data_IF_031484103657
#
_entry.id   IF_031484103657
#
_cell.length_a   1.000
_cell.length_b   1.000
_cell.length_c   1.000
_cell.angle_alpha   90.00
_cell.angle_beta   90.00
_cell.angle_gamma   90.00
#
_symmetry.space_group_name_H-M   'P 1'
#
loop_
_entity.id
_entity.type
_entity.pdbx_description
1 polymer ?
#
# COMPACT_ATOMS: atom_id res chain seq x y z
N UNK A 1 19.17 -9.77 -51.18
CA UNK A 1 20.04 -8.71 -49.99
C UNK A 1 19.21 -8.05 -49.36
N UNK A 2 17.79 -7.16 -49.69
CA UNK A 2 16.97 -6.42 -49.02
C UNK A 2 15.81 -7.25 -48.81
N UNK A 3 15.52 -8.16 -49.23
CA UNK A 3 13.96 -9.24 -49.17
C UNK A 3 14.45 -10.39 -47.95
N UNK A 4 16.11 -10.74 -48.01
CA UNK A 4 16.68 -11.26 -46.55
C UNK A 4 16.54 -10.41 -45.58
N UNK A 5 16.99 -9.35 -45.48
CA UNK A 5 17.15 -8.57 -44.64
C UNK A 5 15.62 -8.51 -43.97
N UNK A 6 14.44 -8.27 -44.75
CA UNK A 6 13.17 -7.91 -44.56
C UNK A 6 12.55 -8.97 -43.93
N UNK A 7 12.76 -10.44 -44.14
CA UNK A 7 12.32 -11.62 -43.79
C UNK A 7 13.11 -12.11 -41.96
N UNK A 8 14.42 -11.17 -41.73
CA UNK A 8 14.67 -11.09 -40.88
C UNK A 8 14.19 -10.48 -39.99
N UNK A 9 14.01 -9.23 -40.03
CA UNK A 9 13.17 -8.02 -39.38
C UNK A 9 12.05 -8.62 -39.24
N UNK A 10 11.06 -9.47 -39.77
CA UNK A 10 9.67 -9.69 -39.82
C UNK A 10 9.63 -11.46 -38.62
N UNK A 11 11.12 -11.91 -38.76
CA UNK A 11 10.93 -12.53 -37.69
C UNK A 11 11.27 -12.35 -36.60
N UNK A 12 12.41 -11.43 -36.58
CA UNK A 12 12.55 -10.74 -35.30
C UNK A 12 11.68 -10.01 -34.58
N UNK A 13 10.76 -9.30 -35.18
CA UNK A 13 9.30 -9.06 -34.44
C UNK A 13 8.71 -9.85 -34.03
N UNK A 14 8.42 -11.25 -34.78
CA UNK A 14 7.31 -11.84 -34.82
C UNK A 14 7.54 -13.12 -33.00
N UNK A 15 9.38 -13.00 -32.85
CA UNK A 15 9.73 -13.64 -31.77
C UNK A 15 9.79 -12.47 -30.35
N UNK A 16 10.52 -11.34 -30.52
CA UNK A 16 9.83 -10.27 -29.63
C UNK A 16 8.71 -10.13 -29.38
N UNK A 17 7.62 -10.37 -29.92
CA UNK A 17 6.29 -10.27 -29.12
C UNK A 17 5.98 -11.82 -28.88
N UNK A 18 6.33 -12.99 -29.45
CA UNK A 18 6.11 -14.20 -28.65
C UNK A 18 6.83 -14.09 -26.70
N UNK A 19 7.98 -13.17 -27.11
CA UNK A 19 8.63 -13.46 -26.18
C UNK A 19 8.18 -12.60 -24.55
N UNK A 20 7.27 -11.56 -25.60
CA UNK A 20 6.81 -10.26 -24.46
C UNK A 20 5.43 -10.90 -24.03
N UNK A 21 4.85 -11.68 -24.72
CA UNK A 21 3.87 -12.73 -24.56
C UNK A 21 3.50 -13.63 -23.64
N UNK A 22 4.69 -14.55 -23.45
CA UNK A 22 5.04 -15.35 -22.32
C UNK A 22 5.58 -15.46 -21.54
N UNK A 23 6.62 -13.62 -21.27
CA UNK A 23 7.16 -13.05 -20.02
C UNK A 23 6.09 -12.72 -19.43
N UNK A 24 5.00 -11.84 -19.86
CA UNK A 24 3.54 -11.66 -18.98
C UNK A 24 2.62 -12.79 -18.38
N UNK A 25 2.60 -13.95 -19.17
CA UNK A 25 1.91 -14.84 -18.37
C UNK A 25 3.30 -15.75 -17.39
N UNK A 26 4.16 -15.81 -17.52
CA UNK A 26 5.30 -15.86 -16.32
C UNK A 26 5.57 -15.24 -15.20
N UNK A 27 4.94 -13.72 -15.51
CA UNK A 27 4.92 -12.54 -14.23
C UNK A 27 3.46 -12.68 -13.78
N UNK A 28 2.79 -13.16 -14.53
CA UNK A 28 0.96 -13.14 -13.89
C UNK A 28 0.88 -14.50 -13.10
N UNK A 29 1.60 -15.62 -13.43
CA UNK A 29 2.13 -16.81 -12.52
C UNK A 29 3.00 -16.41 -11.32
N UNK A 30 3.63 -15.89 -11.49
CA UNK A 30 4.74 -15.78 -10.28
C UNK A 30 3.93 -14.72 -9.65
N UNK A 31 3.06 -13.90 -10.08
CA UNK A 31 2.13 -13.68 -8.50
C UNK A 31 1.15 -14.14 -8.37
N UNK A 32 0.76 -15.15 -9.08
CA UNK A 32 -0.28 -16.36 -8.59
C UNK A 32 0.75 -17.18 -7.06
N UNK A 33 2.01 -17.60 -7.23
CA UNK A 33 2.57 -17.95 -6.55
C UNK A 33 3.31 -16.85 -5.16
N UNK A 34 2.74 -15.83 -5.24
CA UNK A 34 4.00 -14.66 -4.51
C UNK A 34 3.31 -15.67 -2.82
N UNK A 35 3.87 -15.16 -1.42
CA UNK A 35 4.15 -15.99 -0.90
C UNK A 35 2.60 -15.16 -0.05
N UNK A 36 2.79 -13.81 -0.36
CA UNK A 36 1.77 -13.06 0.74
C UNK A 36 0.19 -12.92 0.32
N UNK A 37 -0.13 -13.60 -0.92
CA UNK A 37 -1.28 -14.24 -1.75
C UNK A 37 -1.96 -15.36 -0.57
N UNK A 38 -1.29 -16.33 -0.39
CA UNK A 38 -1.78 -17.42 0.83
C UNK A 38 -1.56 -17.08 2.48
N UNK A 39 -0.84 -15.57 3.04
CA UNK A 39 -1.30 -15.49 3.77
C UNK A 39 -3.10 -15.33 4.42
N UNK A 40 -3.18 -15.88 5.56
CA UNK A 40 -4.48 -15.68 5.86
C UNK A 40 -4.89 -14.12 6.22
N UNK A 41 -6.17 -13.71 5.99
CA UNK A 41 -6.46 -12.02 6.25
C UNK A 41 -6.34 -11.49 7.31
N UNK A 42 -6.03 -12.72 8.72
CA UNK A 42 -5.65 -12.11 9.86
C UNK A 42 -4.64 -12.38 9.88
N UNK A 43 -3.32 -12.61 9.56
CA UNK A 43 -2.14 -12.87 9.70
C UNK A 43 -1.75 -11.52 8.98
N UNK A 44 -2.11 -11.41 7.61
CA UNK A 44 -1.99 -10.10 6.83
C UNK A 44 -2.23 -8.82 8.06
N UNK A 45 -3.52 -8.94 8.38
CA UNK A 45 -3.83 -7.99 8.91
C UNK A 45 -2.99 -7.18 10.32
N UNK A 46 -2.32 -8.34 10.91
CA UNK A 46 -1.33 -8.39 12.24
C UNK A 46 -0.51 -7.66 11.47
N UNK A 47 0.27 -8.27 10.22
CA UNK A 47 1.73 -7.43 9.60
C UNK A 47 1.31 -6.17 9.71
N UNK A 48 -0.16 -5.73 8.95
CA UNK A 48 -0.53 -4.70 8.65
C UNK A 48 -0.22 -3.59 10.03
N UNK A 49 -0.74 -3.95 11.00
CA UNK A 49 -0.65 -2.99 12.74
C UNK A 49 0.84 -2.80 12.81
N UNK A 50 1.59 -3.88 12.11
CA UNK A 50 3.30 -3.76 12.76
C UNK A 50 3.64 -2.90 11.95
N UNK A 51 3.42 -2.68 10.61
CA UNK A 51 4.06 -1.74 9.67
C UNK A 51 3.41 -0.11 10.35
N UNK A 52 2.01 -0.51 10.74
CA UNK A 52 1.56 0.83 11.18
C UNK A 52 2.61 1.08 12.67
N UNK A 53 2.52 0.62 13.58
CA UNK A 53 3.01 0.85 14.83
C UNK A 53 4.56 1.03 14.38
N UNK A 54 5.84 0.34 13.45
CA UNK A 54 6.68 0.90 12.90
C UNK A 54 6.83 2.33 12.67
N UNK A 55 5.95 2.43 11.63
CA UNK A 55 6.03 4.09 10.88
C UNK A 55 5.41 5.37 12.20
N UNK A 56 4.86 4.69 13.02
CA UNK A 56 4.22 5.64 14.11
C UNK A 56 5.30 6.11 15.08
N UNK A 57 6.42 4.92 15.29
CA UNK A 57 7.07 4.90 16.75
C UNK A 57 8.20 4.31 16.52
N UNK A 58 9.22 4.96 15.09
CA UNK A 58 10.24 4.51 14.17
C UNK A 58 11.21 4.82 15.43
N UNK A 59 11.36 5.25 16.41
CA UNK A 59 12.28 5.46 17.99
C UNK A 59 11.80 4.86 18.64
N UNK A 60 12.39 3.67 19.57
CA UNK A 60 11.88 2.75 20.46
C UNK A 60 12.20 3.63 21.96
N UNK A 61 13.14 4.70 21.75
CA UNK A 61 14.13 5.33 23.15
C UNK A 61 13.11 6.84 23.38
N UNK A 62 12.18 6.99 22.55
CA UNK A 62 11.94 8.49 22.94
C UNK A 62 10.36 8.69 22.91
N UNK A 63 9.38 7.22 22.27
CA UNK A 63 7.85 8.07 22.78
C UNK A 63 6.93 9.04 22.05
N UNK A 64 8.08 9.04 20.98
CA UNK A 64 7.35 10.25 20.39
C UNK A 64 6.44 10.22 19.18
N UNK A 65 5.37 10.56 19.16
CA UNK A 65 4.60 10.12 18.14
C UNK A 65 5.15 11.13 16.62
N UNK A 66 4.59 10.10 15.62
CA UNK A 66 5.73 10.63 14.32
C UNK A 66 5.19 11.94 13.60
N UNK A 67 5.78 12.96 13.91
CA UNK A 67 4.97 14.60 12.93
C UNK A 67 5.07 14.45 11.64
N UNK A 68 4.60 13.54 10.96
CA UNK A 68 4.42 12.88 9.60
C UNK A 68 2.93 12.89 9.32
N UNK A 69 2.74 14.18 7.98
CA UNK A 69 2.06 14.21 7.18
C UNK A 69 0.85 13.08 6.56
N UNK A 70 -0.10 12.56 6.94
CA UNK A 70 -1.65 11.37 6.58
C UNK A 70 -1.03 12.15 4.57
N UNK A 71 -0.30 11.18 4.32
CA UNK A 71 -0.09 11.26 2.72
C UNK A 71 -0.42 9.39 2.47
N UNK A 72 -1.04 9.46 0.28
CA UNK A 72 -0.91 8.58 0.05
C UNK A 72 -0.23 7.01 0.09
N UNK A 73 1.18 7.97 0.76
CA UNK A 73 2.43 6.93 0.89
C UNK A 73 2.99 6.71 2.41
N UNK A 74 1.51 7.20 3.02
CA UNK A 74 1.48 6.49 4.79
C UNK A 74 0.70 6.03 4.70
N UNK A 75 0.68 4.63 5.69
CA UNK A 75 0.01 3.51 6.39
C UNK A 75 -0.62 4.25 6.90
N UNK A 76 -2.39 3.93 7.09
CA UNK A 76 -2.84 2.51 6.46
C UNK A 76 -3.11 3.24 4.70
N UNK A 77 -3.20 4.22 4.28
CA UNK A 77 -3.45 4.66 2.57
C UNK A 77 -2.64 3.82 1.79
N UNK A 78 -1.57 3.81 2.43
CA UNK A 78 -0.31 3.22 1.07
C UNK A 78 -1.09 1.49 0.96
N UNK A 79 -1.54 0.86 1.53
CA UNK A 79 -2.13 -0.42 2.08
C UNK A 79 -2.86 -0.63 1.16
N UNK A 80 -4.29 0.52 1.13
CA UNK A 80 -5.48 0.44 0.26
C UNK A 80 -4.62 0.07 -1.15
N UNK A 81 -3.31 0.90 -1.50
CA UNK A 81 -3.16 0.82 -3.05
C UNK A 81 -2.68 -0.24 -3.65
N UNK A 82 -2.21 -1.30 -3.05
CA UNK A 82 -1.35 -2.52 -3.76
C UNK A 82 -2.04 -3.02 -4.34
N UNK A 83 -3.58 -3.93 -3.70
CA UNK A 83 -4.21 -4.84 -4.03
C UNK A 83 -5.70 -4.82 -3.78
N UNK A 84 -6.31 -5.50 -4.18
CA UNK A 84 -8.11 -5.81 -4.06
C UNK A 84 -7.68 -6.70 -2.72
N UNK A 85 -7.06 -7.53 -2.44
CA UNK A 85 -7.23 -8.21 -1.21
C UNK A 85 -6.86 -7.56 -0.02
N UNK A 86 -5.38 -6.63 -0.30
CA UNK A 86 -4.54 -5.87 0.83
C UNK A 86 -5.70 -4.37 1.42
N UNK A 87 -6.21 -4.17 0.19
CA UNK A 87 -7.65 -2.97 0.13
C UNK A 87 -8.54 -3.56 1.34
N UNK A 88 -9.19 -4.68 1.15
CA UNK A 88 -10.28 -5.62 2.16
C UNK A 88 -9.82 -5.77 2.93
N UNK A 89 -8.56 -6.39 3.43
CA UNK A 89 -7.86 -6.25 5.06
C UNK A 89 -7.91 -5.09 5.06
N UNK A 90 -7.23 -4.06 4.97
CA UNK A 90 -7.03 -2.69 5.74
C UNK A 90 -8.50 -2.69 6.01
N UNK A 91 -9.45 -2.26 5.09
CA UNK A 91 -10.94 -1.76 5.36
C UNK A 91 -11.77 -2.74 6.71
N UNK A 92 -11.60 -4.03 6.55
CA UNK A 92 -11.73 -4.82 7.77
C UNK A 92 -10.89 -5.01 9.29
N UNK A 93 -9.61 -4.30 9.27
CA UNK A 93 -8.68 -3.88 10.21
C UNK A 93 -9.28 -2.42 10.91
N UNK A 94 -10.09 -2.17 11.77
CA UNK A 94 -10.31 -0.41 12.44
C UNK A 94 -9.28 -0.68 13.01
N UNK A 95 -8.41 -1.18 13.79
CA UNK A 95 -7.32 -0.79 14.09
C UNK A 95 -6.03 -0.51 13.83
N UNK A 96 -6.30 -0.32 12.07
CA UNK A 96 -5.22 0.53 11.34
C UNK A 96 -5.36 1.70 11.11
N UNK A 97 -6.96 2.45 11.83
CA UNK A 97 -7.18 3.50 11.69
C UNK A 97 -7.64 4.42 12.91
N UNK A 98 -6.60 3.79 14.09
CA UNK A 98 -6.43 4.50 15.21
C UNK A 98 -5.70 5.53 15.97
N UNK A 99 -5.12 5.85 14.74
CA UNK A 99 -3.84 7.06 14.94
C UNK A 99 -4.09 8.21 13.67
N UNK A 100 -3.90 9.13 14.23
CA UNK A 100 -4.40 10.04 13.00
C UNK A 100 -3.32 10.99 13.33
N UNK A 101 -1.97 11.49 12.45
CA UNK A 101 -1.54 12.77 12.63
C UNK A 101 -2.13 14.18 12.05
N UNK A 102 -2.10 15.34 12.83
CA UNK A 102 -2.65 16.45 12.42
C UNK A 102 -1.39 17.12 12.35
N UNK A 103 -1.01 17.89 11.24
CA UNK A 103 0.00 18.85 11.28
C UNK A 103 -0.87 20.48 11.35
N UNK A 104 -0.23 21.48 10.91
CA UNK A 104 -0.71 22.63 11.66
C UNK A 104 -0.71 23.48 10.32
N UNK A 105 0.18 22.84 9.06
CA UNK A 105 0.59 23.22 7.76
C UNK A 105 0.01 22.24 7.11
N UNK A 106 -1.57 21.43 7.25
CA UNK A 106 -1.85 20.89 6.35
C UNK A 106 -2.61 21.81 5.32
N UNK A 107 -2.42 21.66 3.79
CA UNK A 107 -3.64 22.24 3.22
C UNK A 107 -4.75 22.16 2.78
N UNK A 108 -4.97 20.63 3.78
CA UNK A 108 -6.51 19.95 3.32
C UNK A 108 -7.18 19.72 4.57
N UNK A 109 -8.23 20.58 4.70
CA UNK A 109 -9.07 20.51 6.34
C UNK A 109 -9.08 19.40 6.95
N UNK A 110 -8.54 19.42 8.13
CA UNK A 110 -8.97 18.24 9.42
C UNK A 110 -10.27 17.70 9.57
N UNK A 111 -11.08 18.66 9.21
CA UNK A 111 -12.40 18.15 9.30
C UNK A 111 -13.18 17.66 8.32
N UNK A 112 -12.42 17.11 7.37
CA UNK A 112 -13.04 16.23 6.05
C UNK A 112 -12.64 15.13 5.85
N UNK A 113 -11.49 14.63 6.57
CA UNK A 113 -10.78 13.31 6.86
C UNK A 113 -10.96 12.53 7.89
N UNK A 114 -10.78 13.55 9.64
CA UNK A 114 -11.68 13.04 10.91
C UNK A 114 -12.56 12.34 10.98
N UNK A 115 -13.94 12.65 10.28
CA UNK A 115 -14.67 11.67 9.67
C UNK A 115 -15.10 10.59 9.54
N UNK A 116 -14.02 10.42 8.45
CA UNK A 116 -13.25 9.21 7.21
C UNK A 116 -12.54 8.38 8.52
N UNK A 117 -11.82 8.61 9.37
CA UNK A 117 -11.19 7.82 10.40
C UNK A 117 -11.86 7.38 11.35
N UNK A 118 -12.61 8.32 12.01
CA UNK A 118 -13.59 7.72 12.75
C UNK A 118 -14.68 6.29 12.47
N UNK A 119 -15.00 6.46 11.48
CA UNK A 119 -16.11 5.76 10.53
C UNK A 119 -15.36 4.48 10.56
N UNK A 120 -14.01 4.48 10.07
CA UNK A 120 -12.85 3.68 10.00
C UNK A 120 -12.61 2.83 11.13
N UNK A 121 -12.14 3.50 12.36
CA UNK A 121 -11.58 3.14 13.82
C UNK A 121 -12.73 2.02 14.38
N UNK A 122 -14.26 2.21 13.63
CA UNK A 122 -15.14 1.39 14.80
C UNK A 122 -15.23 1.99 16.27
N UNK A 123 -15.36 0.92 17.19
CA UNK A 123 -15.22 1.48 18.70
C UNK A 123 -14.18 1.40 19.15
N UNK A 124 -13.37 1.68 18.19
CA UNK A 124 -11.65 1.58 18.54
C UNK A 124 -11.43 3.13 19.08
N UNK A 125 -10.33 3.28 20.42
CA UNK A 125 -10.19 4.63 20.18
C UNK A 125 -9.20 5.08 19.55
N UNK A 126 -9.64 6.53 19.04
CA UNK A 126 -8.90 7.54 17.92
C UNK A 126 -8.01 7.96 18.39
N UNK A 127 -6.21 7.68 18.71
CA UNK A 127 -5.46 8.65 18.88
C UNK A 127 -4.78 9.82 18.27
N UNK A 128 -4.88 11.12 18.60
CA UNK A 128 -5.06 12.45 17.44
C UNK A 128 -3.84 12.98 17.85
N UNK A 129 -2.60 13.45 17.30
CA UNK A 129 -1.31 13.73 17.79
C UNK A 129 -1.70 15.41 17.16
N UNK A 130 -1.82 16.60 17.64
CA UNK A 130 -1.64 17.65 17.31
C UNK A 130 -0.51 18.05 17.09
N UNK A 131 0.14 19.11 16.45
CA UNK A 131 1.11 20.05 16.49
C UNK A 131 1.54 20.76 17.39
N UNK A 132 2.76 20.63 18.29
CA UNK A 132 3.01 21.99 19.06
C UNK A 132 2.34 21.54 20.41
N UNK A 133 2.22 20.56 21.31
CA UNK A 133 2.43 20.92 22.90
C UNK A 133 3.62 19.40 23.17
#
# INVERSE_FOLDING_TARGET
MEEEISVLRHKLNYLEDQRYHKQLDTDRMKGLQAPIRRIPSEILAEIFIQVLHTWCYPDTERNAFPVHNVSLSTPPLLLLQVCRKWYRVVLQTPGLFTILPLEEFTSQDPLEYIPKWLNKCGSLPLHISLPGH
#
